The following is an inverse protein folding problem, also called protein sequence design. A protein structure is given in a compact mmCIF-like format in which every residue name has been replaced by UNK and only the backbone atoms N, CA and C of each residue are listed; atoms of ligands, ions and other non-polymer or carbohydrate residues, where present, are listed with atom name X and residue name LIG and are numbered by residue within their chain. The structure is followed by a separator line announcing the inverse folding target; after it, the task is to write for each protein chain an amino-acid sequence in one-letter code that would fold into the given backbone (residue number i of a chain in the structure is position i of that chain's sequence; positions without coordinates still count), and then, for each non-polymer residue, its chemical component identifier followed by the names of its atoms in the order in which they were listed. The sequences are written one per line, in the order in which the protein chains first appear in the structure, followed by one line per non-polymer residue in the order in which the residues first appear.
data_IF_167509286587
#
_entry.id   IF_167509286587
#
_cell.length_a   1.000
_cell.length_b   1.000
_cell.length_c   1.000
_cell.angle_alpha   90.00
_cell.angle_beta   90.00
_cell.angle_gamma   90.00
#
_symmetry.space_group_name_H-M   'P 1'
#
loop_
_entity.id
_entity.type
_entity.pdbx_description
1 polymer ?
#
# COMPACT_ATOMS: atom_id res chain seq x y z
N UNK A 1 48.26 -6.01 -22.80
CA UNK A 1 47.42 -5.64 -22.17
C UNK A 1 45.93 -5.12 -22.71
N UNK A 2 44.74 -5.89 -22.36
CA UNK A 2 43.79 -5.75 -23.07
C UNK A 2 43.15 -5.19 -21.75
N UNK A 3 42.26 -3.79 -22.16
CA UNK A 3 41.77 -3.14 -21.56
C UNK A 3 40.07 -3.48 -21.66
N UNK A 4 39.65 -4.67 -20.16
CA UNK A 4 38.12 -4.62 -21.01
C UNK A 4 37.66 -3.54 -20.15
N UNK A 5 36.74 -2.56 -20.53
CA UNK A 5 35.67 -2.05 -20.49
C UNK A 5 34.39 -2.25 -20.02
N UNK A 6 33.96 -2.93 -18.94
CA UNK A 6 32.58 -3.08 -18.56
C UNK A 6 31.89 -2.15 -18.82
N UNK A 7 30.59 -2.49 -19.87
CA UNK A 7 29.76 -1.30 -19.84
C UNK A 7 28.62 -1.93 -18.67
N UNK A 8 28.33 -1.29 -17.84
CA UNK A 8 26.84 -1.33 -16.79
C UNK A 8 25.65 -0.45 -17.38
N UNK A 9 25.20 -1.16 -18.12
CA UNK A 9 23.75 -0.69 -18.47
C UNK A 9 22.86 -0.72 -17.02
N UNK A 10 22.31 0.52 -16.41
CA UNK A 10 21.46 0.48 -15.69
C UNK A 10 20.10 0.13 -15.85
N UNK A 11 19.67 -0.73 -15.55
CA UNK A 11 18.29 -1.13 -16.01
C UNK A 11 17.15 0.03 -15.05
N UNK A 12 16.65 1.05 -15.80
CA UNK A 12 15.68 1.84 -15.19
C UNK A 12 14.42 0.80 -14.81
N UNK A 13 14.48 0.83 -14.00
CA UNK A 13 13.09 0.47 -13.38
C UNK A 13 12.03 0.45 -13.62
N UNK A 14 11.30 -0.31 -15.10
CA UNK A 14 9.79 0.12 -15.05
C UNK A 14 9.41 0.32 -13.86
N UNK A 15 8.48 1.20 -13.52
CA UNK A 15 7.39 0.97 -12.64
C UNK A 15 6.89 0.33 -12.66
N UNK A 16 6.50 -0.69 -11.16
CA UNK A 16 5.25 -1.96 -11.40
C UNK A 16 3.58 -1.49 -12.13
N UNK A 17 3.70 -1.47 -13.25
CA UNK A 17 2.61 -1.61 -13.51
C UNK A 17 1.12 -2.24 -13.22
N UNK A 18 0.88 -2.42 -12.04
CA UNK A 18 -0.27 -2.53 -11.20
C UNK A 18 -1.51 -2.23 -11.66
N UNK A 19 -2.54 -2.75 -12.27
CA UNK A 19 -3.69 -2.66 -12.64
C UNK A 19 -4.65 -1.81 -11.29
N UNK A 20 -5.59 -0.64 -11.84
CA UNK A 20 -5.62 0.11 -10.91
C UNK A 20 -6.83 -0.68 -9.89
N UNK A 21 -6.86 -1.65 -9.60
CA UNK A 21 -7.40 -2.96 -8.68
C UNK A 21 -6.68 -2.92 -7.81
N UNK A 22 -5.40 -3.02 -7.74
CA UNK A 22 -3.90 -3.34 -7.68
C UNK A 22 -3.57 -2.14 -6.63
N UNK A 23 -3.49 -1.23 -7.44
CA UNK A 23 -3.06 -0.03 -6.58
C UNK A 23 -4.52 0.63 -5.76
N UNK A 24 -5.93 0.52 -6.07
CA UNK A 24 -6.51 0.33 -4.69
C UNK A 24 -6.69 -0.02 -3.60
N UNK A 25 -6.07 -1.54 -3.76
CA UNK A 25 -6.04 -2.10 -2.90
C UNK A 25 -4.25 -1.89 -1.81
N UNK A 26 -3.57 -1.19 -2.77
CA UNK A 26 -2.53 -0.87 -1.78
C UNK A 26 -3.02 0.63 -1.50
N UNK A 27 -3.67 1.09 -1.76
CA UNK A 27 -3.53 2.60 -1.37
C UNK A 27 -4.58 2.28 -0.09
N UNK A 28 -5.52 1.30 -0.06
CA UNK A 28 -6.52 1.23 1.17
C UNK A 28 -5.90 0.29 2.25
N UNK A 29 -4.79 -0.17 1.64
CA UNK A 29 -3.99 -1.10 2.80
C UNK A 29 -2.97 0.02 3.45
N UNK A 30 -2.91 0.71 2.70
CA UNK A 30 -1.87 2.24 3.29
C UNK A 30 -2.76 2.63 4.46
N UNK A 31 -4.14 3.41 3.97
CA UNK A 31 -4.50 4.36 4.40
C UNK A 31 -4.97 3.23 6.36
N UNK A 32 -5.21 2.30 6.06
CA UNK A 32 -5.55 1.47 7.15
C UNK A 32 -4.35 1.26 8.23
N UNK A 33 -3.01 0.92 7.78
CA UNK A 33 -2.09 1.64 8.45
C UNK A 33 -1.59 2.55 9.18
N UNK A 34 -2.14 3.80 8.09
CA UNK A 34 -2.22 5.37 8.98
C UNK A 34 -3.43 5.29 9.88
N UNK A 35 -4.55 5.12 9.84
CA UNK A 35 -5.54 5.16 10.65
C UNK A 35 -5.26 4.06 11.80
N UNK A 36 -4.94 2.99 11.66
CA UNK A 36 -4.81 2.29 12.77
C UNK A 36 -3.27 2.41 13.77
N UNK A 37 -2.20 3.18 13.38
CA UNK A 37 -1.48 3.98 13.68
C UNK A 37 -1.91 4.91 14.83
N UNK A 38 -3.16 6.06 14.04
CA UNK A 38 -3.69 7.23 14.22
C UNK A 38 -4.46 6.74 15.70
N UNK A 39 -5.68 5.78 15.64
CA UNK A 39 -5.96 4.86 16.71
C UNK A 39 -5.61 4.40 17.74
N UNK A 40 -4.22 3.98 18.01
CA UNK A 40 -3.11 3.35 18.79
C UNK A 40 -3.24 5.02 19.63
N UNK A 41 -1.99 6.21 18.86
CA UNK A 41 -1.78 7.30 19.60
C UNK A 41 -3.08 8.46 19.90
N UNK A 42 -4.85 7.38 19.94
CA UNK A 42 -5.75 8.38 20.50
C UNK A 42 -6.43 9.60 19.80
N UNK A 43 -6.06 9.66 18.63
CA UNK A 43 -6.43 10.92 17.54
C UNK A 43 -8.09 10.72 17.25
N UNK A 44 -8.61 12.02 17.77
CA UNK A 44 -10.14 11.40 18.16
C UNK A 44 -10.67 11.49 16.10
N UNK A 45 -10.47 11.57 15.34
CA UNK A 45 -10.78 11.59 13.69
C UNK A 45 -10.27 10.29 13.63
N UNK A 46 -9.68 9.50 13.84
CA UNK A 46 -8.94 7.82 13.51
C UNK A 46 -10.20 7.09 14.45
N UNK A 47 -9.99 7.94 15.32
CA UNK A 47 -11.16 6.81 16.28
C UNK A 47 -12.58 6.92 16.04
N UNK A 48 -12.89 7.72 15.15
CA UNK A 48 -14.39 7.99 14.11
C UNK A 48 -14.52 6.68 13.31
N UNK A 49 -13.35 6.17 12.84
CA UNK A 49 -13.32 4.75 11.91
C UNK A 49 -13.71 3.61 12.46
N UNK A 50 -14.25 2.56 12.29
CA UNK A 50 -13.86 0.79 12.91
C UNK A 50 -12.80 0.93 13.43
N UNK A 51 -12.18 -0.09 14.72
CA UNK A 51 -10.68 -0.39 14.94
C UNK A 51 -10.25 -1.46 13.84
N UNK A 52 -8.86 -0.73 13.21
CA UNK A 52 -8.44 -1.42 12.43
C UNK A 52 -7.17 -2.56 12.77
N UNK A 53 -6.53 -2.18 13.55
CA UNK A 53 -5.59 -2.72 13.91
C UNK A 53 -5.50 -4.79 13.91
N UNK A 54 -6.69 -5.15 13.88
CA UNK A 54 -6.99 -6.36 13.49
C UNK A 54 -7.15 -6.35 11.59
N UNK A 55 -8.97 -6.25 11.82
CA UNK A 55 -9.46 -6.33 10.13
C UNK A 55 -7.97 -5.28 8.78
N UNK A 56 -7.61 -4.66 9.04
CA UNK A 56 -6.99 -3.70 8.32
C UNK A 56 -5.51 -4.39 8.16
N UNK A 57 -5.60 -5.21 9.21
CA UNK A 57 -4.11 -6.19 8.74
C UNK A 57 -3.50 -7.27 8.50
N UNK A 58 -5.12 -7.71 8.59
CA UNK A 58 -4.98 -8.87 8.07
C UNK A 58 -5.73 -8.39 5.97
N UNK A 59 -6.45 -7.48 5.96
CA UNK A 59 -6.15 -6.88 4.44
C UNK A 59 -4.92 -6.87 3.88
N UNK A 60 -4.30 -5.60 5.11
CA UNK A 60 -2.86 -5.48 4.37
C UNK A 60 -1.78 -6.99 3.98
N UNK A 61 -2.08 -7.84 4.54
CA UNK A 61 -1.17 -8.63 4.23
C UNK A 61 -1.89 -9.61 3.31
N UNK A 62 -3.16 -9.94 2.98
CA UNK A 62 -3.73 -10.54 1.91
C UNK A 62 -3.37 -9.58 0.41
N UNK A 63 -4.14 -8.81 0.74
CA UNK A 63 -3.84 -7.57 -0.94
C UNK A 63 -2.32 -7.84 -0.91
N UNK A 64 -1.39 -7.66 -0.31
CA UNK A 64 0.39 -7.73 -0.66
C UNK A 64 0.05 -9.06 -1.20
N UNK A 65 0.02 -10.11 -0.81
CA UNK A 65 0.35 -11.53 -1.04
C UNK A 65 0.01 -11.88 -2.36
N UNK A 66 -1.54 -11.21 -2.52
CA UNK A 66 -1.97 -11.41 -3.78
C UNK A 66 -1.34 -10.64 -4.55
N UNK A 67 -1.25 -9.48 -4.67
CA UNK A 67 -0.79 -8.34 -5.58
C UNK A 67 0.97 -9.20 -5.77
N UNK A 68 1.54 -9.55 -5.37
CA UNK A 68 2.56 -10.02 -5.15
C UNK A 68 2.56 -11.19 -6.02
N UNK A 69 1.79 -12.08 -5.78
CA UNK A 69 1.61 -13.04 -6.84
C UNK A 69 0.58 -12.68 -8.47
N UNK A 70 -0.04 -12.24 -8.65
CA UNK A 70 -0.73 -11.44 -9.82
C UNK A 70 -0.40 -10.52 -10.61
N UNK A 71 0.86 -9.51 -9.73
CA UNK A 71 1.85 -8.89 -10.75
C UNK A 71 2.92 -9.11 -10.62
N UNK A 72 3.89 -10.74 -10.33
CA UNK A 72 4.79 -10.53 -10.04
C UNK A 72 6.13 -10.16 -9.43
N UNK A 73 5.55 -9.24 -8.00
CA UNK A 73 6.31 -8.73 -7.32
C UNK A 73 7.14 -8.87 -6.61
N UNK A 74 8.00 -8.55 -5.80
CA UNK A 74 9.00 -8.96 -5.02
C UNK A 74 8.12 -8.25 -3.47
N UNK A 75 8.24 -8.63 -2.25
CA UNK A 75 7.83 -7.99 -1.18
C UNK A 75 8.40 -6.43 -0.90
N UNK A 76 9.63 -6.13 -1.00
CA UNK A 76 10.73 -4.94 -1.65
C UNK A 76 9.62 -3.79 -2.50
N UNK A 77 9.43 -4.41 -3.20
CA UNK A 77 8.70 -3.80 -4.53
C UNK A 77 7.47 -3.08 -3.58
N UNK A 78 6.54 -4.30 -3.47
CA UNK A 78 5.20 -3.83 -2.71
C UNK A 78 5.57 -2.71 -1.64
N UNK A 79 6.56 -2.75 -0.57
CA UNK A 79 6.93 -2.33 0.25
C UNK A 79 7.14 -0.95 -0.62
N UNK A 80 7.87 -0.68 -1.67
CA UNK A 80 8.14 0.85 -2.25
C UNK A 80 6.36 1.05 -2.28
N UNK A 81 5.91 0.55 -3.40
CA UNK A 81 4.51 0.93 -3.17
C UNK A 81 3.74 1.34 -2.24
N UNK A 82 3.61 0.53 -1.13
CA UNK A 82 2.55 1.10 0.24
C UNK A 82 3.44 2.31 0.88
N UNK A 83 4.63 2.57 0.91
CA UNK A 83 4.88 3.68 1.06
C UNK A 83 4.66 4.63 0.09
N UNK A 84 5.12 4.72 -1.12
CA UNK A 84 4.32 5.99 -1.94
C UNK A 84 2.81 6.08 -1.23
N UNK A 85 1.89 4.92 -1.25
CA UNK A 85 0.44 5.60 -1.39
C UNK A 85 0.37 6.05 0.11
N UNK A 86 0.97 5.21 1.05
CA UNK A 86 1.25 6.11 2.23
C UNK A 86 1.95 7.75 2.66
N UNK A 87 2.55 8.09 1.48
CA UNK A 87 3.08 9.24 1.13
C UNK A 87 2.60 10.46 0.66
N UNK A 88 1.64 10.02 -0.22
CA UNK A 88 0.67 10.73 -1.18
C UNK A 88 -0.63 10.75 -0.27
N UNK A 89 -1.33 10.02 0.49
CA UNK A 89 -2.40 10.18 1.64
C UNK A 89 -2.26 10.96 2.48
N UNK A 90 -0.86 11.58 3.10
CA UNK A 90 -0.65 12.40 3.64
C UNK A 90 -0.27 13.56 3.28
N UNK A 91 0.87 13.79 2.37
CA UNK A 91 1.12 14.84 1.19
C UNK A 91 -0.34 15.45 0.69
N UNK A 92 -1.29 14.71 0.53
CA UNK A 92 -2.70 15.32 -0.18
C UNK A 92 -3.60 15.13 0.85
N UNK A 93 -3.37 14.99 2.19
CA UNK A 93 -4.34 15.39 3.10
C UNK A 93 -5.42 14.30 2.55
N UNK A 94 -5.74 13.29 1.88
CA UNK A 94 -6.78 12.85 1.08
C UNK A 94 -7.07 11.46 1.83
N UNK A 95 -6.80 10.93 3.40
CA UNK A 95 -7.56 9.89 4.12
C UNK A 95 -8.88 9.94 4.37
N UNK A 96 -9.25 10.99 4.57
CA UNK A 96 -11.06 11.06 4.74
C UNK A 96 -12.02 10.65 3.44
N UNK A 97 -11.38 11.02 2.76
CA UNK A 97 -11.78 11.04 1.28
C UNK A 97 -11.40 9.91 0.83
N UNK A 98 -10.81 8.93 0.76
CA UNK A 98 -10.53 7.64 0.14
C UNK A 98 -10.99 6.60 1.76
N UNK A 99 -11.39 6.76 2.81
CA UNK A 99 -11.73 5.63 3.88
C UNK A 99 -12.93 5.30 3.95
N UNK A 100 -14.27 5.74 3.18
CA UNK A 100 -15.39 5.23 2.84
C UNK A 100 -15.43 4.14 1.94
N UNK A 101 -14.50 4.24 0.78
CA UNK A 101 -14.39 3.52 -0.36
C UNK A 101 -13.69 2.47 0.29
N UNK A 102 -13.01 2.64 0.80
CA UNK A 102 -11.38 1.73 1.22
C UNK A 102 -12.22 0.50 2.59
N UNK A 103 -13.38 1.38 3.27
CA UNK A 103 -14.11 0.25 3.89
C UNK A 103 -15.23 -0.48 3.35
N UNK A 104 -15.74 -0.19 2.49
CA UNK A 104 -16.54 -1.27 1.74
C UNK A 104 -15.55 -2.23 0.71
N UNK A 105 -14.38 -1.82 0.23
CA UNK A 105 -13.70 -3.04 0.03
C UNK A 105 -12.99 -3.57 1.22
N UNK A 106 -12.68 -3.31 2.22
CA UNK A 106 -12.42 -4.44 3.39
C UNK A 106 -13.35 -4.94 4.05
N UNK A 107 -14.99 -4.60 4.03
CA UNK A 107 -15.70 -5.55 4.08
C UNK A 107 -16.25 -6.64 3.14
N UNK A 108 -16.03 -6.23 1.72
CA UNK A 108 -16.24 -7.31 0.66
C UNK A 108 -15.49 -8.07 0.55
N UNK A 109 -13.91 -7.99 1.57
CA UNK A 109 -12.82 -9.01 1.50
C UNK A 109 -13.12 -10.07 2.49
N UNK A 110 -14.30 -10.20 3.33
CA UNK A 110 -14.56 -10.84 4.09
C UNK A 110 -13.97 -11.65 5.20
N UNK A 111 -13.40 -10.22 5.93
CA UNK A 111 -12.84 -10.31 7.29
C UNK A 111 -13.02 -8.92 8.07
#
# INVERSE_FOLDING_TARGET
MIASTLVFTAQASAEPELSLQQLTSMRCAAAFAIVAGRQEDGNSEALAYPVLSRRGKEFFVRASAQTMEEAGLTREQISAVLSSEAQTLRDEDTIADVMPGCLLLLDASGF
#
